data_IF_210983634627
#
_entry.id   IF_210983634627
#
_cell.length_a   1.000
_cell.length_b   1.000
_cell.length_c   1.000
_cell.angle_alpha   90.00
_cell.angle_beta   90.00
_cell.angle_gamma   90.00
#
_symmetry.space_group_name_H-M   'P 1'
#
loop_
_entity.id
_entity.type
_entity.pdbx_description
1 polymer ?
#
# COMPACT_ATOMS: atom_id res chain seq x y z
N UNK A 1 -9.38 -23.59 18.05
CA UNK A 1 -9.96 -23.21 16.80
C UNK A 1 -9.11 -22.12 16.83
N UNK A 2 -8.14 -21.80 15.94
CA UNK A 2 -7.27 -20.88 15.57
C UNK A 2 -8.13 -19.57 15.23
N UNK A 3 -8.16 -18.51 15.68
CA UNK A 3 -8.50 -18.06 16.16
C UNK A 3 -7.78 -16.23 15.56
N UNK A 4 -6.55 -16.97 15.84
CA UNK A 4 -5.06 -15.95 15.78
C UNK A 4 -4.31 -16.30 14.55
N UNK A 5 -4.40 -16.28 13.86
CA UNK A 5 -4.07 -16.25 12.37
C UNK A 5 -3.57 -14.67 11.68
N UNK A 6 -4.42 -14.26 12.21
CA UNK A 6 -3.20 -12.20 12.34
C UNK A 6 -2.58 -12.53 13.86
N UNK A 7 -1.16 -12.17 13.30
CA UNK A 7 -0.28 -11.76 14.10
C UNK A 7 -0.15 -10.51 14.54
N UNK A 8 -0.56 -10.62 15.97
CA UNK A 8 -0.83 -9.68 16.96
C UNK A 8 0.45 -8.72 16.54
N UNK A 9 1.34 -8.77 15.75
CA UNK A 9 2.42 -7.72 15.52
C UNK A 9 2.01 -6.67 14.68
N UNK A 10 1.62 -5.34 15.02
CA UNK A 10 1.45 -4.49 14.81
C UNK A 10 2.08 -3.50 14.03
N UNK A 11 2.88 -3.94 13.73
CA UNK A 11 4.41 -3.61 12.71
C UNK A 11 3.54 -3.66 11.19
N UNK A 12 2.36 -4.18 11.04
CA UNK A 12 2.62 -4.46 9.54
C UNK A 12 1.67 -2.84 9.20
N UNK A 13 0.90 -2.27 10.05
CA UNK A 13 -0.04 -1.26 9.61
C UNK A 13 0.66 -0.06 9.16
N UNK A 14 1.56 -0.21 9.79
CA UNK A 14 2.89 1.60 9.39
C UNK A 14 3.74 1.19 8.55
N UNK A 15 4.73 0.05 8.44
CA UNK A 15 5.72 -0.19 8.20
C UNK A 15 6.12 -0.13 6.45
N UNK A 16 5.26 -0.14 5.46
CA UNK A 16 5.56 0.98 4.41
C UNK A 16 6.31 2.46 4.71
N UNK A 17 5.18 3.54 5.27
CA UNK A 17 5.36 4.49 5.46
C UNK A 17 6.31 4.79 6.13
N UNK A 18 6.35 4.24 7.60
CA UNK A 18 7.37 4.07 8.76
C UNK A 18 9.15 3.78 7.86
N UNK A 19 8.99 2.97 6.63
CA UNK A 19 10.22 2.18 6.38
C UNK A 19 10.33 3.66 5.27
N UNK A 20 9.62 4.27 4.69
CA UNK A 20 9.53 4.99 3.63
C UNK A 20 9.94 6.64 4.12
N UNK A 21 9.81 6.72 5.41
CA UNK A 21 10.01 7.66 5.95
C UNK A 21 11.23 8.00 6.56
N UNK A 22 12.18 6.91 7.00
CA UNK A 22 13.76 6.49 7.64
C UNK A 22 14.17 6.49 6.54
N UNK A 23 13.85 6.66 4.93
CA UNK A 23 14.73 6.44 3.94
C UNK A 23 14.94 8.35 3.54
N UNK A 24 13.80 8.78 4.00
CA UNK A 24 13.54 10.16 3.93
C UNK A 24 14.16 10.55 4.37
N UNK A 25 14.34 10.54 5.89
CA UNK A 25 14.86 11.04 6.95
C UNK A 25 16.76 11.18 6.52
N UNK A 26 17.52 10.05 5.98
CA UNK A 26 18.38 10.11 5.71
C UNK A 26 18.84 10.94 4.51
N UNK A 27 17.96 12.17 3.98
CA UNK A 27 18.37 13.30 2.89
C UNK A 27 19.26 12.48 1.67
N UNK A 28 19.22 11.32 1.65
CA UNK A 28 19.47 11.22 0.25
C UNK A 28 18.58 10.57 -0.76
N UNK A 29 18.26 11.15 -2.15
CA UNK A 29 17.19 10.35 -2.70
C UNK A 29 17.57 8.97 -3.47
N UNK A 30 19.11 8.65 -3.03
CA UNK A 30 18.92 7.41 -3.80
C UNK A 30 18.41 6.10 -2.83
N UNK A 31 18.30 6.67 -1.56
CA UNK A 31 17.83 5.94 -0.17
C UNK A 31 16.36 5.51 -0.05
N UNK A 32 15.39 6.80 -0.36
CA UNK A 32 14.09 7.19 -1.24
C UNK A 32 13.68 6.12 -2.08
N UNK A 33 14.37 6.44 -3.31
CA UNK A 33 14.07 5.76 -4.67
C UNK A 33 14.58 3.74 -4.42
N UNK A 34 15.58 3.26 -3.50
CA UNK A 34 15.71 1.97 -3.42
C UNK A 34 14.59 1.37 -2.39
N UNK A 35 14.09 2.54 -1.25
CA UNK A 35 12.61 1.74 -0.41
C UNK A 35 11.30 2.01 -1.63
N UNK A 36 11.31 2.90 -2.34
CA UNK A 36 10.47 2.61 -3.26
C UNK A 36 10.37 1.44 -3.78
N UNK A 37 11.82 0.81 -4.30
CA UNK A 37 11.94 0.03 -5.33
C UNK A 37 11.83 -1.25 -4.89
N UNK A 38 12.25 -1.54 -3.07
CA UNK A 38 11.71 -2.27 -2.51
C UNK A 38 10.27 -2.69 -1.81
N UNK A 39 9.60 -1.54 -2.13
CA UNK A 39 8.32 -1.27 -1.39
C UNK A 39 7.26 -2.28 -2.44
N UNK A 40 7.93 -1.66 -3.98
CA UNK A 40 7.15 -1.63 -5.03
C UNK A 40 7.04 -3.31 -6.22
N UNK A 41 8.51 -2.95 -7.10
CA UNK A 41 8.95 -2.91 -7.60
C UNK A 41 9.88 -4.97 -7.68
N UNK A 42 10.39 -4.87 -6.22
CA UNK A 42 11.52 -6.00 -6.30
C UNK A 42 9.82 -6.61 -5.32
N UNK A 43 9.14 -6.15 -4.75
CA UNK A 43 8.40 -7.05 -4.09
C UNK A 43 7.09 -8.13 -5.49
N UNK A 44 6.76 -7.14 -6.11
CA UNK A 44 6.60 -7.56 -7.52
C UNK A 44 7.16 -8.59 -8.49
N UNK A 45 8.36 -8.54 -8.62
CA UNK A 45 9.17 -9.76 -8.79
C UNK A 45 8.93 -10.93 -8.07
N UNK A 46 9.33 -10.59 -6.68
CA UNK A 46 9.18 -11.89 -6.01
C UNK A 46 7.85 -12.66 -6.19
N UNK A 47 6.69 -11.81 -5.76
CA UNK A 47 5.26 -12.67 -6.03
C UNK A 47 5.07 -13.07 -7.30
N UNK A 48 5.76 -12.57 -8.70
CA UNK A 48 5.69 -13.05 -9.87
C UNK A 48 4.63 -12.44 -10.74
N UNK A 49 3.95 -11.09 -10.10
CA UNK A 49 2.70 -10.38 -10.40
C UNK A 49 3.54 -9.13 -11.24
N UNK A 50 2.43 -8.76 -12.17
CA UNK A 50 2.75 -7.63 -13.12
C UNK A 50 2.53 -6.33 -12.17
N UNK A 51 3.52 -5.04 -12.32
CA UNK A 51 3.08 -3.94 -11.55
C UNK A 51 4.34 -3.37 -10.96
N UNK A 52 4.28 -2.26 -10.08
CA UNK A 52 5.15 -1.98 -9.45
C UNK A 52 6.44 -0.89 -9.83
N UNK A 53 5.97 -0.32 -11.35
CA UNK A 53 6.53 0.81 -11.97
C UNK A 53 5.61 1.67 -12.42
N UNK A 54 5.95 2.58 -13.56
CA UNK A 54 5.59 3.32 -14.02
C UNK A 54 5.98 3.51 -14.93
N UNK A 55 6.19 2.76 -16.13
CA UNK A 55 6.87 2.89 -17.06
C UNK A 55 5.29 2.90 -18.17
N UNK A 56 6.25 3.60 -19.58
CA UNK A 56 5.03 3.52 -20.43
C UNK A 56 3.95 1.94 -20.77
N UNK A 57 2.79 2.10 -20.74
CA UNK A 57 1.68 0.70 -20.51
C UNK A 57 1.64 -0.49 -19.81
N UNK A 58 2.48 0.01 -18.63
CA UNK A 58 2.48 -0.22 -16.98
C UNK A 58 1.04 0.27 -16.75
N UNK A 59 0.49 -1.02 -15.61
CA UNK A 59 -0.23 -0.68 -15.07
C UNK A 59 -0.55 0.89 -14.22
N UNK A 60 -1.34 1.18 -14.40
CA UNK A 60 -2.00 2.39 -13.39
C UNK A 60 -2.38 2.04 -12.20
N UNK A 61 -1.41 1.56 -11.37
CA UNK A 61 -1.73 1.71 -10.19
C UNK A 61 -0.56 2.37 -9.04
N UNK A 62 -1.14 3.77 -9.04
CA UNK A 62 -0.06 4.47 -8.29
C UNK A 62 -0.35 5.39 -6.64
N UNK A 63 0.31 5.63 -6.12
CA UNK A 63 0.14 6.40 -4.97
C UNK A 63 0.92 7.73 -4.79
N UNK A 64 0.16 8.67 -4.64
CA UNK A 64 1.10 10.17 -3.69
C UNK A 64 1.32 10.40 -2.46
N UNK A 65 2.42 10.69 -2.35
CA UNK A 65 3.07 10.69 -0.96
C UNK A 65 3.67 12.00 -1.17
N UNK A 66 3.17 13.24 0.04
CA UNK A 66 3.51 13.72 0.22
C UNK A 66 5.05 14.00 1.38
N UNK A 67 6.13 14.65 0.52
CA UNK A 67 7.75 14.22 1.67
C UNK A 67 7.17 15.21 3.01
N UNK A 68 6.48 16.23 2.98
CA UNK A 68 6.49 17.52 4.12
C UNK A 68 5.29 16.53 5.05
N UNK A 69 4.10 15.98 5.15
CA UNK A 69 3.36 14.59 5.86
C UNK A 69 4.37 13.66 6.38
N UNK A 70 5.23 13.16 5.36
CA UNK A 70 5.90 12.06 5.33
C UNK A 70 6.78 12.61 6.76
N UNK A 71 7.55 13.34 6.91
CA UNK A 71 8.36 13.92 7.80
C UNK A 71 7.58 13.97 8.99
N UNK A 72 6.44 14.20 9.15
CA UNK A 72 5.77 14.26 10.14
C UNK A 72 4.84 13.45 11.01
N UNK A 73 5.03 12.02 9.97
CA UNK A 73 4.18 10.72 10.59
C UNK A 73 4.54 9.98 11.57
N UNK A 74 3.09 9.99 12.45
CA UNK A 74 3.77 8.68 13.13
C UNK A 74 2.60 8.07 13.22
N UNK A 75 2.98 6.94 13.31
CA UNK A 75 1.97 5.58 12.74
C UNK A 75 1.40 5.32 14.08
N UNK A 76 1.60 5.66 15.82
CA UNK A 76 0.95 5.50 16.56
C UNK A 76 -0.52 6.57 16.99
N UNK A 77 -0.27 7.73 16.01
CA UNK A 77 -1.48 8.37 16.21
C UNK A 77 -2.32 8.44 15.29
N UNK A 78 -2.24 7.96 14.08
CA UNK A 78 -2.79 7.62 12.79
C UNK A 78 -3.74 6.26 13.28
N UNK A 79 -3.48 5.20 14.15
CA UNK A 79 -3.97 4.07 14.87
C UNK A 79 -5.39 4.53 14.88
N UNK A 80 -6.63 3.98 14.82
CA UNK A 80 -7.87 3.75 15.04
C UNK A 80 -8.54 2.05 14.91
N UNK A 81 -9.55 1.96 15.69
CA UNK A 81 -10.23 0.70 15.79
C UNK A 81 -11.67 0.85 15.01
N UNK A 82 -11.75 0.11 13.59
CA UNK A 82 -12.98 0.21 12.98
C UNK A 82 -13.80 -0.75 13.11
N UNK A 83 -14.71 -1.17 13.28
CA UNK A 83 -15.55 -2.10 12.64
C UNK A 83 -15.76 -2.45 11.84
N UNK A 84 -15.89 -3.58 11.13
CA UNK A 84 -16.03 -3.50 9.74
C UNK A 84 -17.83 -4.57 9.97
N UNK A 85 -18.53 -3.96 9.03
CA UNK A 85 -19.57 -4.93 9.34
C UNK A 85 -19.62 -6.19 8.54
N UNK A 86 -18.76 -6.15 6.87
CA UNK A 86 -18.34 -7.06 6.37
C UNK A 86 -18.32 -8.19 6.94
N UNK A 87 -17.62 -8.37 7.81
CA UNK A 87 -16.37 -8.74 8.28
C UNK A 87 -16.59 -9.23 9.55
N UNK A 88 -18.01 -8.44 10.44
CA UNK A 88 -18.55 -8.76 11.76
C UNK A 88 -17.15 -8.45 12.76
N UNK A 89 -16.50 -7.80 12.49
CA UNK A 89 -15.03 -7.85 13.66
C UNK A 89 -14.04 -6.53 13.35
N UNK A 90 -13.62 -5.80 14.86
CA UNK A 90 -13.12 -4.65 14.70
C UNK A 90 -11.44 -4.94 14.11
N UNK A 91 -11.16 -4.39 13.24
CA UNK A 91 -9.78 -4.06 12.57
C UNK A 91 -9.29 -2.88 13.44
N UNK A 92 -7.70 -2.68 13.05
CA UNK A 92 -6.75 -1.91 13.28
C UNK A 92 -6.36 -1.52 11.97
N UNK A 93 -6.69 -0.02 12.04
CA UNK A 93 -6.52 0.67 10.51
C UNK A 93 -5.46 1.93 10.76
N UNK A 94 -4.49 1.98 10.02
CA UNK A 94 -3.81 3.66 9.89
C UNK A 94 -4.32 4.37 8.97
N UNK A 95 -5.15 5.41 9.14
CA UNK A 95 -5.06 6.26 8.41
C UNK A 95 -4.84 7.72 8.23
N UNK A 96 -2.97 8.34 6.94
CA UNK A 96 -2.44 9.23 7.72
C UNK A 96 -3.00 9.74 5.98
N UNK A 97 -4.17 10.34 5.94
CA UNK A 97 -4.42 10.62 4.48
C UNK A 97 -4.15 11.60 4.44
N UNK A 98 -3.32 12.85 5.34
CA UNK A 98 -2.44 13.79 4.36
C UNK A 98 -0.88 13.30 3.57
N UNK A 99 -0.84 12.29 4.29
CA UNK A 99 0.67 11.49 3.87
C UNK A 99 0.59 10.90 2.43
N UNK A 100 -0.65 10.37 2.21
CA UNK A 100 -1.34 10.03 0.64
C UNK A 100 -2.29 10.67 0.11
N UNK A 101 -2.60 11.58 -0.07
CA UNK A 101 -3.65 12.92 -0.63
C UNK A 101 -4.15 11.85 -1.83
N UNK A 102 -3.42 11.62 -2.57
CA UNK A 102 -3.46 10.83 -3.88
C UNK A 102 -3.66 9.00 -3.78
N UNK A 103 -4.85 8.60 -4.31
CA UNK A 103 -4.28 6.86 -4.92
C UNK A 103 -5.51 6.55 -6.12
N UNK A 104 -4.48 5.73 -7.17
CA UNK A 104 -5.24 5.81 -8.47
C UNK A 104 -4.74 4.31 -8.41
N UNK A 105 -6.44 3.04 -9.40
CA UNK A 105 -6.19 2.25 -9.43
C UNK A 105 -6.49 1.79 -10.38
N UNK A 106 -5.79 1.12 -11.46
CA UNK A 106 -6.24 0.56 -12.56
C UNK A 106 -6.41 2.37 -13.77
N UNK A 107 -5.98 3.42 -13.17
CA UNK A 107 -6.21 4.43 -14.14
C UNK A 107 -7.03 5.41 -13.37
N UNK A 108 -7.57 4.86 -12.75
CA UNK A 108 -9.32 5.55 -11.86
C UNK A 108 -8.69 6.09 -10.49
N UNK A 109 -9.42 7.34 -10.05
CA UNK A 109 -9.21 8.04 -8.98
C UNK A 109 -9.83 7.20 -8.13
N UNK A 110 -9.27 6.59 -6.92
CA UNK A 110 -9.89 6.06 -5.79
C UNK A 110 -10.14 6.71 -4.60
N UNK A 111 -9.13 7.29 -3.88
CA UNK A 111 -8.85 8.29 -3.15
C UNK A 111 -8.31 9.11 -3.64
N UNK A 112 -8.85 10.98 -3.00
CA UNK A 112 -8.47 12.01 -2.94
C UNK A 112 -8.76 13.24 -2.12
N UNK A 113 -8.39 14.14 -1.79
CA UNK A 113 -8.46 14.91 -0.57
C UNK A 113 -9.36 14.88 0.53
N UNK A 114 -8.85 13.32 0.83
CA UNK A 114 -9.67 12.57 2.01
C UNK A 114 -11.32 11.81 2.15
N UNK A 115 -11.18 11.99 0.73
CA UNK A 115 -12.64 11.18 0.51
C UNK A 115 -12.45 10.11 -0.85
N UNK A 116 -13.34 9.39 -0.51
CA UNK A 116 -13.16 7.96 -1.81
C UNK A 116 -14.35 8.87 -2.81
N UNK A 117 -13.65 7.99 -4.17
CA UNK A 117 -14.51 8.40 -5.40
C UNK A 117 -15.91 7.59 -5.04
N UNK A 118 -16.79 8.11 -5.43
CA UNK A 118 -17.87 7.91 -5.84
C UNK A 118 -18.33 6.71 -6.09
N UNK A 119 -17.71 6.25 -7.67
CA UNK A 119 -17.56 4.91 -8.32
C UNK A 119 -16.66 3.67 -7.69
N UNK A 120 -16.12 3.88 -6.41
CA UNK A 120 -14.97 2.93 -6.00
C UNK A 120 -16.24 2.28 -5.11
N UNK A 121 -16.05 0.18 -5.45
CA UNK A 121 -16.96 -0.49 -5.14
C UNK A 121 -18.23 -0.22 -6.05
N UNK A 122 -18.21 0.27 -6.95
CA UNK A 122 -19.94 0.20 -8.00
C UNK A 122 -19.17 -0.05 -9.45
N UNK A 123 -17.92 0.42 -9.75
CA UNK A 123 -17.27 0.03 -10.81
C UNK A 123 -16.29 -0.89 -10.80
N UNK A 124 -15.12 -1.59 -11.19
CA UNK A 124 -14.16 -2.66 -11.46
C UNK A 124 -13.06 -1.62 -11.22
N UNK A 125 -12.63 -1.09 -10.45
CA UNK A 125 -11.51 -0.05 -10.55
C UNK A 125 -9.83 -1.41 -10.41
N UNK A 126 -9.97 -2.43 -9.73
CA UNK A 126 -8.43 -3.42 -9.98
C UNK A 126 -8.87 -4.23 -10.22
N UNK A 127 -7.58 -5.25 -10.73
CA UNK A 127 -8.64 -6.68 -10.95
C UNK A 127 -7.18 -7.62 -10.39
N UNK A 128 -7.66 -8.79 -10.30
CA UNK A 128 -6.86 -10.13 -9.24
C UNK A 128 -5.39 -10.10 -10.12
N UNK A 129 -4.65 -9.94 -9.25
CA UNK A 129 -3.27 -10.08 -9.42
C UNK A 129 -2.79 -11.34 -9.31
N UNK A 130 -2.68 -11.94 -10.94
CA UNK A 130 -2.21 -13.51 -10.70
C UNK A 130 -0.44 -13.72 -10.69
N UNK A 131 0.08 -14.93 -10.13
CA UNK A 131 1.67 -14.83 -10.17
C UNK A 131 2.11 -16.00 -11.62
N UNK A 132 3.09 -14.88 -12.25
CA UNK A 132 3.54 -15.62 -13.55
C UNK A 132 4.54 -16.46 -13.41
N UNK A 133 4.65 -16.98 -12.41
CA UNK A 133 5.87 -17.88 -12.11
C UNK A 133 4.70 -19.30 -11.72
N UNK A 134 5.37 -19.85 -13.39
CA UNK A 134 5.36 -21.23 -13.20
C UNK A 134 5.64 -21.93 -12.32
N UNK A 135 4.94 -23.28 -12.10
CA UNK A 135 4.99 -24.42 -10.94
C UNK A 135 5.91 -25.24 -11.84
N UNK A 136 7.33 -24.97 -12.05
CA UNK A 136 8.17 -25.77 -12.50
C UNK A 136 8.32 -26.77 -11.76
N UNK A 137 7.42 -27.17 -10.43
CA UNK A 137 8.07 -28.51 -9.33
C UNK A 137 6.73 -29.17 -9.82
N UNK A 138 6.82 -29.94 -10.84
CA UNK A 138 6.73 -31.41 -11.14
C UNK A 138 7.68 -31.75 -12.18
N UNK A 139 8.93 -31.91 -11.37
CA UNK A 139 9.89 -33.16 -11.67
C UNK A 139 10.68 -33.91 -10.45
#
# INVERSE_FOLDING_TARGET
>A
VYKRQHLTNMAFYDGNLRSLKLAHENNEDSDVAYMVKRLTKDAAEVFGVSGGSIYENDKADLILVDPNELKKYDGEKHVARVFREEFNHEQLVNRSDNVVPLVIIGGHVAWEDEKFSKDLGQEQFGELLKSKISSNLND
#
